data_IF_745819678157
#
_entry.id   IF_745819678157
#
_cell.length_a   1.000
_cell.length_b   1.000
_cell.length_c   1.000
_cell.angle_alpha   90.00
_cell.angle_beta   90.00
_cell.angle_gamma   90.00
#
_symmetry.space_group_name_H-M   'P 1'
#
loop_
_entity.id
_entity.type
_entity.pdbx_description
1 polymer ?
#
# COMPACT_ATOMS: atom_id res chain seq x y z
N UNK A 1 6.16 -36.35 -2.43
CA UNK A 1 7.88 -36.34 -2.94
C UNK A 1 7.70 -38.07 -3.15
N UNK A 2 8.00 -38.05 -4.28
CA UNK A 2 8.59 -39.49 -5.02
C UNK A 2 10.06 -39.57 -4.93
N UNK A 3 9.95 -40.87 -4.54
CA UNK A 3 10.99 -41.93 -4.53
C UNK A 3 11.61 -42.29 -5.35
N UNK A 4 11.12 -42.61 -6.04
CA UNK A 4 11.14 -43.28 -7.80
C UNK A 4 11.96 -42.01 -8.42
N UNK A 5 11.51 -40.67 -8.94
CA UNK A 5 12.00 -39.43 -9.42
C UNK A 5 13.05 -38.54 -8.31
N UNK A 6 13.41 -39.21 -7.07
CA UNK A 6 13.82 -38.27 -5.88
C UNK A 6 13.53 -36.70 -6.37
N UNK A 7 12.55 -36.21 -6.34
CA UNK A 7 12.20 -34.77 -6.51
C UNK A 7 10.58 -34.97 -6.32
N UNK A 8 10.19 -33.64 -5.74
CA UNK A 8 8.96 -33.05 -5.80
C UNK A 8 7.73 -33.14 -6.91
N UNK A 9 6.40 -33.44 -6.69
CA UNK A 9 5.41 -33.80 -7.69
C UNK A 9 4.58 -32.71 -7.23
N UNK A 10 4.52 -31.07 -7.98
CA UNK A 10 3.24 -30.23 -7.93
C UNK A 10 2.07 -31.21 -8.35
N UNK A 11 0.82 -30.81 -7.63
CA UNK A 11 -0.42 -31.16 -8.49
C UNK A 11 -1.20 -29.81 -7.94
N UNK A 12 -2.28 -29.55 -8.61
CA UNK A 12 -3.18 -28.58 -7.91
C UNK A 12 -3.22 -27.18 -9.36
N UNK A 13 -4.25 -26.85 -8.63
CA UNK A 13 -4.64 -25.04 -9.54
C UNK A 13 -4.54 -23.95 -9.13
N UNK A 14 -3.19 -22.92 -9.76
CA UNK A 14 -3.32 -21.54 -9.25
C UNK A 14 -3.80 -20.66 -10.58
N UNK A 15 -4.45 -19.72 -9.70
CA UNK A 15 -5.10 -18.66 -10.68
C UNK A 15 -4.99 -17.46 -10.14
N UNK A 16 -4.94 -16.40 -11.45
CA UNK A 16 -4.24 -14.90 -11.15
C UNK A 16 -2.58 -15.13 -11.23
N UNK A 17 -2.08 -15.91 -11.79
CA UNK A 17 -0.59 -16.01 -11.87
C UNK A 17 0.33 -14.90 -12.55
N UNK A 18 0.40 -13.97 -12.65
CA UNK A 18 1.05 -12.40 -13.00
C UNK A 18 2.59 -13.04 -13.84
N UNK A 19 2.60 -12.51 -14.64
CA UNK A 19 3.66 -13.45 -16.16
C UNK A 19 3.68 -15.05 -15.79
N UNK A 20 2.51 -15.99 -15.64
CA UNK A 20 2.48 -17.16 -15.00
C UNK A 20 2.74 -18.21 -16.37
N UNK A 21 3.15 -17.70 -17.65
CA UNK A 21 4.09 -18.53 -18.81
C UNK A 21 5.28 -18.52 -18.74
N UNK A 22 5.86 -17.40 -17.67
CA UNK A 22 7.37 -17.48 -17.32
C UNK A 22 7.92 -18.73 -17.27
N UNK A 23 9.23 -18.95 -17.63
CA UNK A 23 10.13 -20.31 -17.70
C UNK A 23 10.44 -20.77 -16.26
N UNK A 24 10.91 -19.82 -15.14
CA UNK A 24 11.43 -20.24 -13.76
C UNK A 24 9.58 -19.60 -12.76
N UNK A 25 9.43 -20.47 -12.01
CA UNK A 25 8.64 -20.09 -10.83
C UNK A 25 8.72 -20.71 -9.75
N UNK A 26 8.29 -19.58 -8.53
CA UNK A 26 8.56 -19.98 -7.50
C UNK A 26 6.94 -20.37 -6.62
N UNK A 27 6.79 -21.68 -6.60
CA UNK A 27 5.81 -21.93 -6.03
C UNK A 27 5.67 -22.22 -4.49
N UNK A 28 4.32 -21.55 -3.61
CA UNK A 28 3.91 -22.18 -2.58
C UNK A 28 3.34 -23.29 -2.91
N UNK A 29 3.46 -24.58 -1.97
CA UNK A 29 2.65 -25.56 -1.87
C UNK A 29 3.01 -26.39 -0.66
N UNK A 30 1.92 -27.22 -0.25
CA UNK A 30 1.54 -28.25 0.81
C UNK A 30 2.72 -29.16 0.19
N UNK A 31 3.41 -28.95 1.26
CA UNK A 31 4.98 -30.45 1.77
C UNK A 31 5.00 -31.95 2.66
N UNK A 32 3.48 -30.84 3.82
CA UNK A 32 3.19 -31.91 5.01
C UNK A 32 1.62 -32.11 4.84
N UNK A 33 1.56 -33.61 4.83
CA UNK A 33 0.29 -33.95 4.99
C UNK A 33 -0.57 -33.73 6.74
N UNK A 34 -1.88 -33.75 6.40
CA UNK A 34 -2.25 -33.55 7.76
C UNK A 34 -2.68 -32.19 8.40
N UNK A 35 -1.82 -30.83 7.63
CA UNK A 35 -1.50 -29.79 7.73
C UNK A 35 -1.98 -28.93 6.92
N UNK A 36 -3.43 -28.23 8.02
CA UNK A 36 -3.94 -26.79 7.46
C UNK A 36 -3.77 -25.59 7.22
N UNK A 37 -2.31 -25.50 8.20
CA UNK A 37 -1.84 -24.07 8.79
C UNK A 37 -0.56 -23.81 7.53
N UNK A 38 0.14 -23.02 7.73
CA UNK A 38 0.97 -21.92 7.04
C UNK A 38 2.33 -23.28 7.69
N UNK A 39 2.67 -23.85 8.51
CA UNK A 39 3.48 -24.48 8.96
C UNK A 39 4.27 -25.69 7.82
N UNK A 40 2.74 -26.01 7.04
CA UNK A 40 2.57 -27.15 6.42
C UNK A 40 3.16 -26.65 5.19
N UNK A 41 3.34 -25.55 4.89
CA UNK A 41 3.62 -24.85 3.06
C UNK A 41 5.16 -24.85 3.28
N UNK A 42 5.99 -24.97 2.10
CA UNK A 42 7.07 -25.30 1.36
C UNK A 42 7.02 -24.24 0.33
N UNK A 43 8.50 -23.83 -0.12
CA UNK A 43 8.73 -23.12 -1.50
C UNK A 43 9.48 -24.06 -2.33
N UNK A 44 8.99 -23.93 -3.46
CA UNK A 44 9.15 -24.80 -4.81
C UNK A 44 9.66 -23.81 -5.55
N UNK A 45 10.86 -23.98 -6.54
CA UNK A 45 11.10 -24.18 -7.55
C UNK A 45 10.76 -24.73 -8.93
N UNK A 46 9.98 -24.35 -9.62
CA UNK A 46 9.33 -24.71 -11.00
C UNK A 46 10.46 -24.50 -12.31
N UNK A 47 10.70 -25.07 -13.31
CA UNK A 47 11.29 -24.86 -14.47
C UNK A 47 10.75 -25.61 -15.44
N UNK A 48 10.06 -24.94 -16.89
CA UNK A 48 8.94 -25.30 -17.17
C UNK A 48 9.67 -25.85 -18.50
N UNK A 49 10.60 -26.33 -18.63
CA UNK A 49 11.78 -27.49 -19.24
C UNK A 49 11.17 -28.87 -19.22
N UNK A 50 10.83 -28.68 -17.46
CA UNK A 50 10.62 -30.06 -16.72
C UNK A 50 9.11 -30.44 -17.25
N UNK A 51 8.16 -29.55 -17.59
CA UNK A 51 6.90 -30.18 -18.32
C UNK A 51 6.07 -30.46 -16.75
N UNK A 52 4.64 -31.04 -16.63
CA UNK A 52 3.61 -31.22 -16.23
C UNK A 52 3.41 -29.38 -15.78
N UNK A 53 3.07 -28.52 -16.11
CA UNK A 53 2.69 -27.44 -15.86
C UNK A 53 1.47 -26.85 -17.32
N UNK A 54 0.36 -26.35 -17.26
CA UNK A 54 -0.24 -26.65 -18.51
C UNK A 54 -0.93 -24.83 -18.20
N UNK A 55 -0.83 -24.01 -19.05
CA UNK A 55 -1.49 -22.42 -19.16
C UNK A 55 -2.99 -23.23 -19.50
N UNK A 56 -3.98 -23.31 -18.56
CA UNK A 56 -5.02 -23.50 -19.60
C UNK A 56 -6.04 -21.85 -19.73
N UNK A 57 -5.69 -21.08 -19.42
CA UNK A 57 -6.04 -20.02 -20.12
C UNK A 57 -5.19 -18.61 -19.41
N UNK A 58 -5.34 -17.14 -20.21
CA UNK A 58 -5.09 -16.24 -19.72
C UNK A 58 -5.98 -15.20 -19.99
N UNK A 59 -6.05 -15.00 -18.76
CA UNK A 59 -7.21 -13.77 -18.04
C UNK A 59 -7.29 -13.05 -18.66
N UNK A 60 -8.49 -12.42 -19.10
CA UNK A 60 -9.37 -11.50 -19.99
C UNK A 60 -9.68 -10.57 -18.95
N UNK A 61 -8.75 -9.23 -18.63
CA UNK A 61 -8.97 -8.80 -17.84
C UNK A 61 -9.20 -6.77 -18.32
N UNK A 62 -9.71 -6.45 -16.54
CA UNK A 62 -9.96 -4.72 -17.57
C UNK A 62 -9.20 -3.81 -17.32
N UNK A 63 -7.59 -4.45 -16.91
CA UNK A 63 -6.24 -3.33 -17.20
C UNK A 63 -4.80 -4.50 -17.27
N UNK A 64 -3.86 -3.68 -17.23
CA UNK A 64 -2.63 -4.41 -17.45
C UNK A 64 -2.83 -5.56 -18.63
N UNK A 65 -3.11 -5.06 -20.09
CA UNK A 65 -3.62 -6.21 -20.11
C UNK A 65 -1.97 -6.75 -21.03
N UNK A 66 -0.92 -5.78 -20.86
CA UNK A 66 0.25 -6.75 -21.40
C UNK A 66 0.77 -7.39 -20.81
N UNK A 67 0.90 -7.99 -20.22
CA UNK A 67 0.98 -8.57 -18.43
C UNK A 67 0.45 -10.19 -18.98
N UNK A 68 0.56 -11.29 -19.51
CA UNK A 68 -0.47 -12.54 -19.17
C UNK A 68 -0.33 -13.14 -17.87
N UNK A 69 -1.86 -12.84 -17.39
CA UNK A 69 -1.94 -13.56 -15.69
C UNK A 69 -2.55 -14.35 -16.22
N UNK A 70 -2.38 -15.91 -15.96
CA UNK A 70 -2.56 -16.98 -16.09
C UNK A 70 -3.36 -17.87 -14.82
N UNK A 71 -4.22 -18.72 -15.68
CA UNK A 71 -4.42 -19.55 -14.87
C UNK A 71 -3.79 -20.77 -14.93
N UNK A 72 -2.86 -21.64 -14.13
CA UNK A 72 -2.08 -22.88 -14.34
C UNK A 72 -2.60 -24.38 -13.51
N UNK A 73 -2.52 -24.91 -14.43
CA UNK A 73 -2.36 -26.60 -14.44
C UNK A 73 -1.12 -27.32 -14.11
N UNK A 74 -0.80 -27.86 -12.93
CA UNK A 74 0.37 -28.75 -12.21
C UNK A 74 -0.37 -30.09 -12.32
N UNK A 75 0.34 -30.89 -13.06
CA UNK A 75 0.20 -32.14 -12.91
C UNK A 75 1.50 -33.22 -12.62
N UNK A 76 1.57 -33.72 -11.72
CA UNK A 76 2.96 -34.15 -11.43
C UNK A 76 4.07 -33.43 -12.00
N UNK A 77 4.11 -32.17 -11.97
CA UNK A 77 5.14 -31.56 -12.28
C UNK A 77 6.00 -31.16 -11.26
N UNK A 78 7.90 -31.59 -11.59
CA UNK A 78 8.54 -31.73 -11.00
C UNK A 78 9.34 -30.66 -10.44
N UNK A 79 9.13 -30.51 -9.05
CA UNK A 79 10.05 -29.27 -8.72
C UNK A 79 10.82 -29.66 -7.58
N UNK A 80 11.93 -28.30 -7.05
CA UNK A 80 13.26 -28.47 -6.38
C UNK A 80 12.79 -27.63 -4.98
N UNK A 81 13.31 -27.91 -3.88
CA UNK A 81 13.07 -27.40 -2.77
C UNK A 81 13.70 -26.29 -2.58
N UNK A 82 13.27 -25.00 -2.04
CA UNK A 82 13.98 -23.61 -1.76
C UNK A 82 14.03 -23.64 -0.80
N UNK A 83 15.58 -23.58 -0.30
CA UNK A 83 15.65 -23.31 1.21
C UNK A 83 15.01 -24.74 2.32
N UNK A 84 14.67 -24.39 3.31
CA UNK A 84 14.00 -24.85 4.47
C UNK A 84 12.87 -25.17 4.17
N UNK A 85 11.94 -26.75 4.32
CA UNK A 85 11.01 -26.84 4.34
C UNK A 85 10.04 -27.05 5.48
N UNK A 86 8.52 -26.12 5.53
CA UNK A 86 8.21 -25.75 6.01
C UNK A 86 7.78 -24.55 6.54
N UNK A 87 9.02 -23.37 5.68
CA UNK A 87 9.65 -22.30 5.97
C UNK A 87 8.84 -21.00 4.91
N UNK A 88 7.77 -22.00 3.68
CA UNK A 88 7.66 -21.32 2.51
C UNK A 88 7.17 -19.95 2.40
N UNK A 89 5.38 -19.93 3.59
CA UNK A 89 5.29 -18.88 4.17
C UNK A 89 5.78 -17.87 5.17
N UNK A 90 6.06 -18.97 6.24
CA UNK A 90 6.58 -17.68 7.09
C UNK A 90 7.96 -17.02 7.58
N UNK A 91 8.50 -17.79 6.10
CA UNK A 91 10.41 -17.08 5.87
C UNK A 91 9.87 -16.53 4.38
N UNK A 92 9.47 -17.20 3.29
CA UNK A 92 10.33 -16.83 2.45
C UNK A 92 9.05 -15.99 1.12
N UNK A 93 8.15 -15.83 1.00
CA UNK A 93 6.62 -15.84 0.95
C UNK A 93 6.92 -14.16 1.19
N UNK A 94 6.35 -14.68 2.84
CA UNK A 94 6.03 -12.80 3.29
C UNK A 94 7.24 -11.92 3.48
N UNK A 95 8.80 -12.54 3.15
CA UNK A 95 9.87 -11.44 2.96
C UNK A 95 9.60 -10.94 1.43
N UNK A 96 9.39 -11.92 0.53
CA UNK A 96 9.02 -11.67 -1.15
C UNK A 96 7.30 -10.58 -1.47
N UNK A 97 6.69 -10.97 -0.37
CA UNK A 97 5.26 -9.93 -0.72
C UNK A 97 5.33 -8.69 -0.01
N UNK A 98 6.22 -8.37 1.31
CA UNK A 98 6.86 -6.98 1.36
C UNK A 98 7.18 -6.17 0.35
N UNK A 99 8.53 -6.92 -0.07
CA UNK A 99 9.07 -6.64 -0.99
C UNK A 99 8.51 -6.44 -2.24
N UNK A 100 7.28 -7.24 -2.77
CA UNK A 100 6.02 -6.63 -3.95
C UNK A 100 5.54 -5.12 -3.49
N UNK A 101 4.90 -5.53 -2.45
CA UNK A 101 4.17 -4.41 -1.31
C UNK A 101 5.14 -2.60 -1.95
N UNK A 102 6.18 -2.90 -1.91
CA UNK A 102 6.72 -1.69 -1.65
C UNK A 102 6.98 -1.34 -3.49
N UNK A 103 7.54 -2.21 -4.43
CA UNK A 103 7.07 -2.12 -6.10
C UNK A 103 5.57 -1.84 -6.45
N UNK A 104 4.77 -2.32 -5.72
CA UNK A 104 3.10 -1.88 -6.18
C UNK A 104 2.78 -0.33 -5.54
N UNK A 105 3.63 0.24 -4.46
CA UNK A 105 3.37 1.20 -4.02
C UNK A 105 4.62 2.03 -4.80
N UNK A 106 5.59 1.96 -5.74
CA UNK A 106 6.19 2.56 -6.20
C UNK A 106 5.35 2.89 -7.96
N UNK A 107 4.96 1.71 -8.35
CA UNK A 107 3.94 1.19 -9.73
C UNK A 107 2.93 2.57 -9.41
N UNK A 108 2.28 2.39 -8.25
CA UNK A 108 0.95 3.38 -8.26
C UNK A 108 1.52 4.67 -8.19
N UNK A 109 2.30 4.93 -7.39
CA UNK A 109 3.27 6.65 -7.52
C UNK A 109 3.21 6.82 -9.04
N UNK A 110 3.88 6.09 -9.84
CA UNK A 110 4.22 6.19 -11.36
C UNK A 110 3.11 6.67 -11.84
N UNK A 111 1.90 5.94 -11.88
CA UNK A 111 0.56 6.04 -12.27
C UNK A 111 -0.06 7.10 -11.70
N UNK A 112 0.23 8.05 -10.56
CA UNK A 112 -0.57 9.20 -10.09
C UNK A 112 0.45 9.98 -10.81
N UNK A 113 1.69 9.87 -10.55
CA UNK A 113 2.14 10.97 -12.02
C UNK A 113 2.12 11.04 -13.32
N UNK A 114 1.64 9.76 -13.98
CA UNK A 114 1.26 9.55 -15.10
C UNK A 114 -0.10 10.62 -15.56
N UNK A 115 -1.10 9.97 -14.69
CA UNK A 115 -2.43 11.14 -14.48
C UNK A 115 -2.46 12.78 -14.05
N UNK A 116 -1.35 12.60 -13.49
CA UNK A 116 -1.54 14.15 -12.60
C UNK A 116 -1.15 14.77 -13.76
N UNK A 117 -0.02 14.30 -14.92
CA UNK A 117 0.60 15.29 -15.69
C UNK A 117 -0.14 15.52 -17.30
N UNK A 118 -1.10 14.55 -17.69
CA UNK A 118 -2.26 14.27 -18.32
C UNK A 118 -2.97 15.25 -18.03
N UNK A 119 -3.47 14.88 -17.31
CA UNK A 119 -4.95 16.59 -16.59
C UNK A 119 -3.90 17.30 -16.30
N UNK A 120 -3.10 17.92 -16.11
CA UNK A 120 -2.21 19.15 -16.11
C UNK A 120 -1.79 19.94 -17.68
N UNK A 121 -1.38 18.61 -18.26
CA UNK A 121 -1.07 19.22 -20.09
C UNK A 121 -2.89 19.52 -20.21
N UNK A 122 -3.61 18.56 -20.57
CA UNK A 122 -5.21 18.84 -20.59
C UNK A 122 -5.62 20.47 -20.22
N UNK A 123 -5.24 20.53 -19.56
CA UNK A 123 -5.82 21.89 -18.47
C UNK A 123 -5.53 22.94 -19.15
N UNK A 124 -3.79 23.13 -19.33
CA UNK A 124 -3.22 24.23 -20.10
C UNK A 124 -3.86 24.42 -21.92
N UNK A 125 -3.93 23.61 -22.51
CA UNK A 125 -4.37 23.57 -23.62
C UNK A 125 -5.71 23.79 -24.16
N UNK A 126 -6.86 23.17 -23.29
CA UNK A 126 -8.35 23.03 -23.83
C UNK A 126 -8.63 24.15 -23.39
N UNK A 127 -9.48 25.15 -23.75
CA UNK A 127 -10.40 26.40 -23.63
C UNK A 127 -11.21 26.04 -23.90
N UNK A 128 -12.01 26.63 -22.68
CA UNK A 128 -13.87 27.15 -22.63
C UNK A 128 -14.27 28.59 -22.29
N UNK A 129 -15.23 29.30 -22.46
CA UNK A 129 -15.58 30.63 -22.00
C UNK A 129 -14.38 31.11 -22.45
N UNK A 130 -13.42 31.45 -23.65
CA UNK A 130 -12.68 32.61 -23.93
C UNK A 130 -11.30 31.87 -22.89
N UNK A 131 -10.98 31.03 -22.11
CA UNK A 131 -9.55 30.89 -21.30
C UNK A 131 -9.61 29.35 -21.37
N UNK A 132 -8.13 29.02 -20.96
CA UNK A 132 -7.67 27.60 -20.18
C UNK A 132 -8.53 27.34 -19.51
N UNK A 133 -8.51 25.77 -19.26
CA UNK A 133 -9.65 25.55 -18.36
C UNK A 133 -8.83 25.18 -16.96
N UNK A 134 -7.95 25.35 -16.95
CA UNK A 134 -6.70 25.55 -15.60
C UNK A 134 -7.08 26.95 -14.67
N UNK A 135 -7.45 27.96 -15.60
CA UNK A 135 -8.46 29.26 -15.20
C UNK A 135 -9.43 29.33 -14.69
N UNK A 136 -9.80 28.24 -14.55
CA UNK A 136 -11.41 27.56 -13.74
C UNK A 136 -10.88 27.24 -11.74
N UNK A 137 -10.90 28.09 -10.98
CA UNK A 137 -11.10 27.58 -9.38
C UNK A 137 -11.14 25.91 -9.27
N UNK A 138 -12.35 25.47 -9.86
CA UNK A 138 -12.40 24.18 -9.61
C UNK A 138 -11.45 23.23 -9.92
N UNK A 139 -10.82 22.93 -11.86
CA UNK A 139 -9.88 22.64 -11.98
C UNK A 139 -8.75 22.73 -11.39
N UNK A 140 -8.45 24.26 -11.09
CA UNK A 140 -7.05 25.00 -10.40
C UNK A 140 -6.75 23.57 -9.01
N UNK A 141 -8.13 23.85 -8.11
CA UNK A 141 -8.03 23.05 -6.97
C UNK A 141 -7.93 21.48 -7.39
N UNK A 142 -8.85 21.06 -8.13
CA UNK A 142 -8.34 19.55 -8.48
C UNK A 142 -6.93 19.08 -8.79
N UNK A 143 -6.09 19.92 -9.41
CA UNK A 143 -5.09 19.70 -9.85
C UNK A 143 -3.60 19.79 -9.15
N UNK A 144 -4.16 20.63 -8.17
CA UNK A 144 -3.55 21.16 -6.76
C UNK A 144 -3.53 20.20 -6.20
N UNK A 145 -4.72 19.43 -5.88
CA UNK A 145 -4.93 18.10 -4.87
C UNK A 145 -4.29 17.20 -5.50
N UNK A 146 -4.22 16.98 -6.66
CA UNK A 146 -3.88 16.02 -7.31
C UNK A 146 -2.04 15.96 -7.30
N UNK A 147 -1.47 17.46 -7.29
CA UNK A 147 -0.14 17.57 -6.98
C UNK A 147 0.22 17.26 -5.58
N UNK A 148 -0.27 17.59 -4.69
CA UNK A 148 -0.10 17.30 -3.21
C UNK A 148 0.06 16.09 -3.02
N UNK A 149 -1.21 15.07 -3.77
CA UNK A 149 -1.55 13.27 -3.40
C UNK A 149 -0.03 12.78 -3.88
N UNK A 150 0.64 13.13 -5.21
CA UNK A 150 1.65 12.64 -5.99
C UNK A 150 2.74 13.16 -5.14
N UNK A 151 2.52 14.04 -4.80
CA UNK A 151 4.04 14.43 -3.94
C UNK A 151 4.48 13.62 -2.60
N UNK A 152 3.06 13.57 -1.35
CA UNK A 152 3.10 12.99 -0.66
C UNK A 152 3.22 11.56 -0.22
N UNK A 153 2.95 10.94 -1.21
CA UNK A 153 2.84 9.83 -1.32
C UNK A 153 4.47 8.86 -2.12
N UNK A 154 5.00 9.83 -3.03
CA UNK A 154 6.59 9.54 -3.21
C UNK A 154 7.25 9.73 -2.28
N UNK A 155 6.88 11.30 -1.31
CA UNK A 155 7.40 11.43 0.04
C UNK A 155 7.35 9.62 0.88
N UNK A 156 6.49 8.97 1.07
CA UNK A 156 6.12 8.05 1.39
C UNK A 156 6.50 6.64 1.51
N UNK A 157 6.46 7.10 -0.26
CA UNK A 157 7.20 5.80 -0.99
C UNK A 157 9.31 5.84 -0.21
N UNK A 158 9.73 6.74 -0.62
CA UNK A 158 10.65 7.10 -0.05
C UNK A 158 11.55 6.53 1.06
N UNK A 159 10.82 7.19 2.22
CA UNK A 159 10.77 7.30 3.25
C UNK A 159 10.56 5.50 4.03
N UNK A 160 9.57 5.15 3.28
CA UNK A 160 9.16 3.68 3.45
C UNK A 160 10.70 2.39 3.27
N UNK A 161 10.89 3.36 1.79
CA UNK A 161 12.12 2.15 0.73
C UNK A 161 13.49 2.49 1.85
N UNK A 162 13.62 3.89 2.67
CA UNK A 162 14.87 3.93 3.19
C UNK A 162 14.84 2.87 4.68
N UNK A 163 13.76 3.04 5.18
CA UNK A 163 13.62 1.67 6.36
C UNK A 163 13.79 0.52 5.63
N UNK A 164 13.21 0.35 4.75
CA UNK A 164 13.64 -1.07 4.13
C UNK A 164 14.71 -1.54 4.27
N UNK A 165 15.73 -0.44 3.62
CA UNK A 165 17.06 -0.67 3.36
C UNK A 165 17.88 -0.63 4.51
N UNK A 166 17.61 0.31 5.68
CA UNK A 166 18.58 0.09 6.30
C UNK A 166 18.14 -0.88 7.27
N UNK A 167 17.26 -1.63 7.93
CA UNK A 167 16.85 -3.06 8.03
C UNK A 167 17.67 -3.94 7.42
N UNK A 168 17.37 -4.05 6.04
CA UNK A 168 18.17 -5.37 5.30
C UNK A 168 19.77 -4.88 5.42
N UNK A 169 20.05 -3.57 5.23
CA UNK A 169 21.73 -3.64 5.12
C UNK A 169 22.22 -4.25 6.40
N UNK A 170 21.41 -4.15 8.01
CA UNK A 170 22.16 -4.70 8.79
C UNK A 170 21.65 -6.54 8.72
N UNK A 171 20.54 -7.11 7.94
CA UNK A 171 20.72 -8.22 8.19
C UNK A 171 21.84 -8.60 6.99
N UNK A 172 22.52 -7.95 5.93
CA UNK A 172 23.45 -8.55 5.69
C UNK A 172 24.76 -8.31 6.25
N UNK A 173 24.79 -7.10 7.25
CA UNK A 173 26.02 -7.20 8.24
C UNK A 173 25.79 -8.78 8.83
N UNK A 174 24.61 -9.41 9.73
CA UNK A 174 24.84 -10.34 10.34
C UNK A 174 24.95 -11.65 10.16
N UNK A 175 24.67 -11.52 8.80
CA UNK A 175 25.81 -12.99 8.19
C UNK A 175 26.81 -13.02 7.81
N UNK A 176 27.47 -11.71 7.88
CA UNK A 176 28.98 -11.34 8.08
C UNK A 176 29.43 -11.56 9.42
N UNK A 177 29.08 -10.85 10.21
CA UNK A 177 29.85 -11.34 11.95
C UNK A 177 28.68 -10.58 12.89
N UNK A 178 28.62 -10.96 13.92
CA UNK A 178 27.77 -10.63 15.19
C UNK A 178 27.49 -9.00 15.14
N UNK A 179 26.22 -8.62 14.88
CA UNK A 179 25.67 -7.14 15.89
C UNK A 179 26.32 -7.11 16.52
N UNK A 180 26.68 -5.60 17.13
CA UNK A 180 27.13 -4.61 18.73
C UNK A 180 25.22 -4.73 19.07
N UNK A 181 25.18 -4.41 20.31
CA UNK A 181 24.11 -4.31 21.20
C UNK A 181 23.21 -3.11 20.41
N UNK A 182 23.75 -2.24 20.26
CA UNK A 182 23.27 -0.85 19.64
C UNK A 182 22.60 -1.34 18.01
N UNK A 183 23.52 -2.09 17.33
CA UNK A 183 23.16 -2.07 15.98
C UNK A 183 21.79 -3.39 15.93
N UNK A 184 21.48 -4.21 16.69
CA UNK A 184 20.59 -5.02 16.88
C UNK A 184 19.16 -4.24 17.52
N UNK A 185 19.34 -3.28 18.20
CA UNK A 185 18.45 -2.16 18.72
C UNK A 185 17.77 -0.97 17.24
N UNK A 186 19.03 -0.88 16.64
CA UNK A 186 18.41 -0.05 15.04
C UNK A 186 18.14 -1.16 14.26
N UNK A 187 18.62 -2.40 14.02
CA UNK A 187 18.29 -3.27 12.93
C UNK A 187 16.00 -3.47 13.47
N UNK A 188 16.35 -3.96 14.79
CA UNK A 188 14.59 -3.88 15.30
C UNK A 188 13.64 -2.99 15.19
N UNK A 189 14.42 -1.40 15.76
CA UNK A 189 13.64 -0.39 15.36
C UNK A 189 13.16 -0.29 14.15
N UNK A 190 14.01 -0.22 12.86
CA UNK A 190 13.91 -0.21 11.28
C UNK A 190 12.94 -1.10 10.59
N UNK A 191 13.32 -2.41 11.33
CA UNK A 191 12.58 -3.65 10.65
C UNK A 191 10.93 -2.92 11.04
N UNK A 192 10.38 -2.56 12.73
CA UNK A 192 9.43 -2.66 13.22
C UNK A 192 9.00 -1.32 12.10
N UNK A 193 9.55 -0.21 11.66
CA UNK A 193 9.09 0.70 10.86
C UNK A 193 8.80 0.33 9.46
N UNK A 194 9.50 -0.54 9.15
CA UNK A 194 9.21 -1.05 7.51
C UNK A 194 8.19 -2.31 7.59
N UNK A 195 7.77 -2.87 8.43
CA UNK A 195 6.66 -3.45 8.83
C UNK A 195 4.99 -2.66 8.99
N UNK A 196 5.27 -1.39 9.74
CA UNK A 196 4.64 -0.99 9.43
C UNK A 196 3.86 0.22 8.27
N UNK A 197 5.15 0.92 7.62
CA UNK A 197 5.09 1.50 6.26
C UNK A 197 4.96 0.70 5.36
N UNK A 198 5.48 0.29 5.00
CA UNK A 198 5.20 -1.36 3.72
C UNK A 198 3.74 -1.02 3.47
N UNK A 199 2.70 -1.39 4.31
CA UNK A 199 1.17 -1.95 3.86
C UNK A 199 0.37 -0.03 4.22
N UNK A 200 1.34 0.88 4.85
CA UNK A 200 0.95 2.31 4.43
C UNK A 200 0.67 2.80 3.11
N UNK A 201 2.69 2.99 2.89
CA UNK A 201 2.22 3.30 1.41
C UNK A 201 1.80 2.28 0.03
N UNK A 202 1.48 1.16 0.44
CA UNK A 202 0.95 0.57 -0.38
C UNK A 202 -0.85 0.88 -0.24
N UNK A 203 -1.11 1.17 0.78
CA UNK A 203 -2.45 1.95 1.11
C UNK A 203 -2.48 2.98 0.41
N UNK A 204 -2.06 4.11 0.55
CA UNK A 204 -1.72 5.08 0.35
C UNK A 204 -1.97 5.29 -1.57
N UNK A 205 -0.69 5.01 -1.77
CA UNK A 205 -0.31 5.14 -3.65
C UNK A 205 -1.40 4.48 -4.23
N UNK A 206 -1.76 3.13 -4.03
CA UNK A 206 -2.86 2.35 -4.53
C UNK A 206 -4.28 3.28 -4.57
N UNK A 207 -4.95 3.62 -3.37
CA UNK A 207 -5.98 4.60 -3.42
C UNK A 207 -5.97 5.58 -4.10
N UNK A 208 -5.04 6.59 -4.17
CA UNK A 208 -4.42 7.56 -4.55
C UNK A 208 -4.88 7.64 -6.23
N UNK A 209 -3.97 6.37 -6.52
CA UNK A 209 -3.87 6.09 -8.08
C UNK A 209 -5.17 6.08 -8.89
N UNK A 210 -5.63 5.08 -8.19
CA UNK A 210 -7.39 5.06 -8.61
C UNK A 210 -8.24 6.10 -8.37
N UNK A 211 -8.21 7.58 -7.52
CA UNK A 211 -8.63 8.76 -7.48
C UNK A 211 -8.11 9.76 -8.55
N UNK A 212 -6.89 9.69 -8.76
CA UNK A 212 -6.23 10.71 -9.78
C UNK A 212 -6.47 9.97 -11.09
N UNK A 213 -6.39 8.77 -11.31
CA UNK A 213 -6.67 8.51 -12.45
C UNK A 213 -8.47 8.37 -13.16
N UNK A 214 -9.18 8.78 -12.06
CA UNK A 214 -10.64 9.48 -12.02
C UNK A 214 -10.62 10.78 -12.20
N UNK A 215 -10.05 11.47 -11.61
CA UNK A 215 -9.84 12.96 -11.56
C UNK A 215 -9.19 13.53 -13.05
N UNK A 216 -8.23 12.49 -13.48
CA UNK A 216 -7.44 13.03 -14.88
C UNK A 216 -8.57 12.40 -16.14
N UNK A 217 -9.45 12.05 -15.72
CA UNK A 217 -10.63 11.51 -17.04
C UNK A 217 -11.44 12.30 -17.14
N UNK A 218 -12.48 13.33 -15.53
CA UNK A 218 -12.95 13.92 -15.06
C UNK A 218 -12.59 15.49 -15.82
N UNK A 219 -11.08 15.79 -15.46
CA UNK A 219 -10.34 16.90 -16.39
C UNK A 219 -10.33 17.12 -17.57
N UNK A 220 -10.40 15.85 -18.69
CA UNK A 220 -10.20 15.68 -19.94
C UNK A 220 -11.87 15.85 -20.13
N UNK A 221 -13.01 15.67 -19.29
CA UNK A 221 -14.22 15.56 -19.48
C UNK A 221 -14.61 14.53 -20.45
N UNK A 222 -15.36 14.49 -21.94
CA UNK A 222 -15.50 13.65 -23.26
C UNK A 222 -14.77 13.08 -23.35
N UNK A 223 -13.44 13.57 -23.65
CA UNK A 223 -12.41 13.67 -24.57
C UNK A 223 -11.63 12.38 -23.31
N UNK A 224 -11.80 12.40 -22.19
CA UNK A 224 -11.39 11.54 -21.30
C UNK A 224 -11.93 9.88 -21.10
N UNK A 225 -12.91 10.12 -21.64
CA UNK A 225 -13.25 8.49 -21.99
C UNK A 225 -13.48 8.42 -22.97
N UNK A 226 -12.72 8.84 -24.37
CA UNK A 226 -12.07 8.30 -25.47
C UNK A 226 -11.05 7.54 -25.45
N UNK A 227 -11.05 6.49 -26.41
CA UNK A 227 -9.69 5.66 -26.09
C UNK A 227 -8.26 6.79 -26.87
N UNK A 228 -8.60 7.87 -27.81
CA UNK A 228 -7.60 8.23 -28.26
C UNK A 228 -6.43 9.20 -27.13
N UNK A 229 -7.09 9.82 -26.01
CA UNK A 229 -6.55 9.97 -24.39
C UNK A 229 -5.97 8.30 -24.04
N UNK A 230 -4.63 8.85 -23.25
CA UNK A 230 -4.53 7.71 -22.28
C UNK A 230 -5.03 7.48 -20.67
N UNK A 231 -5.63 8.34 -20.70
CA UNK A 231 -6.76 8.51 -19.40
C UNK A 231 -7.76 7.17 -18.65
N UNK A 232 -8.52 7.02 -20.25
CA UNK A 232 -9.37 5.64 -19.91
C UNK A 232 -8.36 4.27 -19.69
N UNK A 233 -6.90 4.22 -20.74
CA UNK A 233 -6.14 3.38 -20.09
C UNK A 233 -5.60 3.44 -18.59
N UNK A 234 -5.23 4.56 -18.30
CA UNK A 234 -4.21 4.98 -16.78
C UNK A 234 -5.70 4.39 -15.68
N UNK A 235 -6.74 4.96 -15.94
CA UNK A 235 -8.04 4.44 -15.13
C UNK A 235 -8.16 2.56 -15.12
N UNK A 236 -8.27 2.13 -15.89
CA UNK A 236 -8.52 0.62 -15.67
C UNK A 236 -7.12 -0.14 -15.48
N UNK A 237 -6.21 0.51 -15.69
CA UNK A 237 -4.77 -0.23 -15.20
C UNK A 237 -4.86 0.04 -13.58
N UNK A 238 -5.59 1.37 -13.25
CA UNK A 238 -5.28 1.72 -11.44
C UNK A 238 -6.06 0.92 -10.86
N UNK A 239 -7.05 0.22 -10.98
CA UNK A 239 -8.34 -0.32 -10.42
C UNK A 239 -7.44 -1.82 -9.86
N UNK A 240 -6.69 -2.41 -10.44
CA UNK A 240 -5.75 -3.47 -9.87
C UNK A 240 -5.15 -3.23 -8.77
N UNK A 241 -4.51 -1.99 -8.67
CA UNK A 241 -3.51 -1.50 -7.78
C UNK A 241 -3.77 -1.77 -6.07
N UNK A 242 -5.02 -1.44 -5.69
CA UNK A 242 -5.39 -1.17 -4.97
C UNK A 242 -6.02 -2.93 -4.23
N UNK A 243 -6.09 -4.19 -5.28
CA UNK A 243 -6.69 -5.20 -5.16
C UNK A 243 -5.43 -6.26 -4.89
N UNK A 244 -4.79 -6.43 -5.72
CA UNK A 244 -3.32 -7.53 -5.87
C UNK A 244 -2.19 -7.34 -4.69
N UNK A 245 -1.35 -8.39 -4.33
CA UNK A 245 -0.26 -7.82 -3.80
C UNK A 245 -1.38 -7.71 -2.27
N UNK A 246 -2.25 -8.12 -1.88
CA UNK A 246 -3.26 -7.74 -0.98
C UNK A 246 -4.09 -6.59 -0.60
N UNK A 247 -5.62 -6.58 -1.11
CA UNK A 247 -6.50 -5.73 -1.03
C UNK A 247 -6.07 -4.96 0.15
N UNK A 248 -6.63 -3.23 -0.32
CA UNK A 248 -6.61 -2.45 1.18
C UNK A 248 -7.00 -2.76 2.52
N UNK A 249 -8.15 -3.33 2.28
CA UNK A 249 -8.22 -4.04 3.79
C UNK A 249 -7.18 -4.79 4.58
N UNK A 250 -6.88 -5.63 3.49
CA UNK A 250 -5.28 -6.21 4.20
C UNK A 250 -4.69 -5.42 4.77
N UNK A 251 -3.90 -4.31 3.54
CA UNK A 251 -3.01 -3.07 4.14
C UNK A 251 -3.55 -2.93 5.69
N UNK A 252 -4.71 -2.43 6.41
CA UNK A 252 -5.29 -1.83 7.40
C UNK A 252 -4.98 -2.92 8.29
N UNK A 253 -5.42 -4.01 8.06
CA UNK A 253 -5.04 -5.60 8.64
C UNK A 253 -3.62 -5.51 9.21
N UNK A 254 -2.83 -4.83 8.31
CA UNK A 254 -1.02 -5.42 8.55
C UNK A 254 -0.45 -4.02 9.11
N UNK A 255 -1.57 -2.55 8.91
CA UNK A 255 -0.71 -1.35 9.87
C UNK A 255 -1.58 -1.20 10.83
N UNK A 256 -2.61 -1.84 11.18
CA UNK A 256 -3.59 -1.50 12.47
C UNK A 256 -2.15 -1.86 13.67
N UNK A 257 -1.41 -2.89 13.42
CA UNK A 257 -0.40 -3.41 14.64
C UNK A 257 0.41 -2.42 15.07
N UNK A 258 0.76 -1.32 13.84
CA UNK A 258 1.96 -0.08 13.90
C UNK A 258 0.98 1.09 14.47
N UNK A 259 -0.36 0.98 15.01
CA UNK A 259 -1.26 2.12 15.66
C UNK A 259 -0.81 1.70 16.67
N UNK A 260 -1.72 -0.19 17.24
CA UNK A 260 -2.15 -0.42 18.30
C UNK A 260 -0.42 -0.36 19.68
N UNK A 261 1.12 -0.76 19.14
CA UNK A 261 1.98 -0.80 19.19
C UNK A 261 2.61 0.38 19.95
N UNK A 262 2.23 2.01 19.11
CA UNK A 262 2.61 2.83 19.20
C UNK A 262 3.85 3.75 18.41
N UNK A 263 4.06 2.13 17.10
CA UNK A 263 5.20 3.14 15.89
C UNK A 263 4.90 4.13 15.38
N UNK A 264 3.75 4.68 15.04
CA UNK A 264 3.13 5.58 14.09
C UNK A 264 3.44 6.59 15.13
N UNK A 265 2.83 6.56 16.42
CA UNK A 265 3.01 7.81 17.58
C UNK A 265 4.56 7.77 18.06
N UNK A 266 5.01 7.17 17.98
CA UNK A 266 6.84 7.44 18.29
C UNK A 266 7.51 8.20 17.12
N UNK A 267 7.26 7.75 15.82
CA UNK A 267 7.93 8.01 14.36
C UNK A 267 7.27 9.53 14.55
N UNK A 268 6.17 9.50 14.32
CA UNK A 268 5.47 11.12 14.47
C UNK A 268 6.09 11.87 15.31
N UNK A 269 6.27 11.44 16.54
CA UNK A 269 6.90 12.06 17.63
C UNK A 269 8.40 12.78 17.27
N UNK A 270 8.96 11.65 16.35
CA UNK A 270 10.19 11.97 15.69
C UNK A 270 10.25 12.90 14.64
N UNK A 271 9.40 13.10 13.72
CA UNK A 271 9.04 14.10 13.17
C UNK A 271 9.02 15.43 13.82
N UNK A 272 7.75 15.80 14.73
CA UNK A 272 7.45 16.42 15.51
C UNK A 272 9.07 17.06 15.51
N UNK A 273 9.51 16.38 16.12
CA UNK A 273 10.67 17.09 16.75
C UNK A 273 12.32 17.66 15.95
N UNK A 274 12.01 17.60 14.41
CA UNK A 274 12.80 17.74 13.51
C UNK A 274 12.47 19.85 13.40
N UNK A 275 13.61 20.49 12.73
CA UNK A 275 13.63 21.33 12.62
C UNK A 275 12.74 21.87 10.76
N UNK A 276 11.51 22.46 11.19
CA UNK A 276 10.94 23.23 10.50
C UNK A 276 11.33 24.88 9.68
N UNK A 277 11.17 24.95 8.34
CA UNK A 277 11.30 26.38 8.51
C UNK A 277 10.21 27.18 8.61
N UNK A 278 10.71 28.68 9.00
CA UNK A 278 9.25 29.69 9.37
C UNK A 278 7.93 29.07 8.79
N UNK A 279 7.97 28.93 6.99
CA UNK A 279 6.98 28.98 6.16
C UNK A 279 6.10 27.92 6.31
N UNK A 280 6.56 26.77 7.35
CA UNK A 280 6.07 25.49 7.28
C UNK A 280 5.40 25.34 9.22
N UNK A 281 6.27 26.22 9.91
CA UNK A 281 5.55 26.35 11.43
C UNK A 281 3.99 26.10 11.54
N UNK A 282 3.51 26.82 10.80
CA UNK A 282 1.65 26.66 11.02
C UNK A 282 1.23 25.44 10.69
N UNK A 283 1.94 24.74 9.32
CA UNK A 283 1.83 23.48 8.94
C UNK A 283 1.94 22.00 10.24
N UNK A 284 3.20 22.43 11.00
CA UNK A 284 3.63 21.71 12.07
C UNK A 284 2.93 21.90 13.51
N UNK A 285 2.09 23.02 13.56
CA UNK A 285 1.65 23.58 14.80
C UNK A 285 0.31 22.82 14.13
N UNK A 286 -1.11 22.52 13.22
CA UNK A 286 -1.60 21.69 12.72
C UNK A 286 -1.76 20.48 13.11
N UNK A 287 -0.27 19.74 12.72
CA UNK A 287 -0.04 18.43 12.76
C UNK A 287 0.25 18.01 14.12
N UNK A 288 0.41 18.87 15.49
CA UNK A 288 0.87 18.64 16.82
C UNK A 288 -1.08 18.20 16.91
N UNK A 289 -1.67 19.40 16.92
CA UNK A 289 -3.09 19.38 16.99
C UNK A 289 -3.75 17.80 16.59
N UNK A 290 -3.31 17.64 15.22
CA UNK A 290 -4.04 16.22 14.92
C UNK A 290 -3.27 15.35 15.29
N UNK A 291 -2.47 15.39 15.87
CA UNK A 291 -1.44 14.12 16.51
C UNK A 291 -2.72 13.92 17.92
N UNK A 292 -2.63 15.20 18.74
CA UNK A 292 -3.68 14.78 20.07
C UNK A 292 -4.87 14.03 19.40
N UNK A 293 -6.06 14.69 18.33
CA UNK A 293 -6.85 13.64 18.15
C UNK A 293 -6.73 12.47 18.06
N UNK A 294 -5.75 12.10 16.95
CA UNK A 294 -5.26 11.06 16.73
C UNK A 294 -4.87 9.71 18.13
N UNK A 295 -4.45 10.22 18.66
CA UNK A 295 -4.07 9.59 20.25
C UNK A 295 -5.87 9.60 21.19
N UNK A 296 -6.41 10.45 21.32
CA UNK A 296 -7.63 10.59 21.02
C UNK A 296 -8.91 8.89 20.74
N UNK A 297 -8.49 9.45 19.70
CA UNK A 297 -9.20 8.26 18.98
C UNK A 297 -8.95 6.47 19.02
N UNK A 298 -7.55 6.64 19.23
CA UNK A 298 -7.00 5.18 19.59
C UNK A 298 -7.62 4.96 21.17
N UNK A 299 -7.34 5.74 21.75
CA UNK A 299 -7.49 5.64 23.15
C UNK A 299 -9.09 5.22 23.28
N UNK A 300 -10.23 5.84 22.68
CA UNK A 300 -11.31 5.24 22.07
C UNK A 300 -11.75 4.02 21.88
N UNK A 301 -10.85 3.86 20.82
CA UNK A 301 -11.14 2.35 20.15
C UNK A 301 -10.64 1.58 20.89
N UNK A 302 -9.35 1.86 21.95
CA UNK A 302 -8.42 0.46 22.57
C UNK A 302 -9.45 0.38 24.04
N UNK A 303 -10.76 1.58 24.06
CA UNK A 303 -12.10 1.21 25.10
C UNK A 303 -12.54 0.19 24.85
N UNK A 304 -13.23 0.68 23.77
CA UNK A 304 -14.52 0.47 23.07
C UNK A 304 -14.19 -1.34 22.33
N UNK A 305 -13.08 -1.81 22.29
CA UNK A 305 -12.74 -3.46 22.24
C UNK A 305 -12.38 -4.22 23.37
N UNK A 306 -12.52 -3.60 24.35
CA UNK A 306 -12.72 -4.83 25.59
C UNK A 306 -13.66 -4.38 26.10
N UNK A 307 -14.66 -3.44 25.61
CA UNK A 307 -16.33 -3.45 26.10
C UNK A 307 -16.94 -4.52 24.61
N UNK A 308 -16.82 -4.72 23.37
CA UNK A 308 -17.41 -5.39 22.05
C UNK A 308 -16.41 -6.05 21.13
N UNK A 309 -15.65 -7.25 21.00
CA UNK A 309 -14.75 -7.69 20.33
C UNK A 309 -15.52 -7.54 19.17
N UNK A 310 -14.11 -6.56 18.09
CA UNK A 310 -14.27 -6.28 16.80
C UNK A 310 -14.78 -4.88 16.70
N UNK A 311 -14.88 -4.10 17.71
CA UNK A 311 -14.86 -2.58 17.54
C UNK A 311 -13.11 -1.76 17.22
N UNK A 312 -12.15 -2.57 17.31
CA UNK A 312 -11.27 -2.06 16.65
C UNK A 312 -11.15 -2.14 15.66
N UNK A 313 -11.46 -3.78 14.60
CA UNK A 313 -11.57 -3.77 13.13
C UNK A 313 -12.45 -2.79 12.65
N UNK A 314 -13.76 -2.72 13.29
CA UNK A 314 -14.36 -1.47 12.91
C UNK A 314 -13.56 -0.02 12.35
N UNK A 315 -12.92 0.27 13.01
CA UNK A 315 -12.38 1.55 13.30
C UNK A 315 -10.77 1.32 12.42
N UNK A 316 -10.42 0.22 12.39
CA UNK A 316 -9.15 0.43 11.97
C UNK A 316 -8.75 1.14 10.71
N UNK A 317 -9.61 1.12 9.76
CA UNK A 317 -9.21 1.52 8.47
C UNK A 317 -9.09 3.32 9.02
N UNK A 318 -9.88 3.93 9.60
CA UNK A 318 -10.18 5.60 10.16
C UNK A 318 -8.60 6.44 11.16
N UNK A 319 -8.31 5.00 11.87
CA UNK A 319 -6.99 5.18 12.87
C UNK A 319 -5.92 5.34 11.66
N UNK A 320 -5.82 3.90 11.03
CA UNK A 320 -4.70 3.69 9.60
C UNK A 320 -4.35 4.81 9.04
N UNK A 321 -5.43 5.57 8.28
CA UNK A 321 -5.49 6.71 7.27
C UNK A 321 -5.03 8.10 8.15
N UNK A 322 -5.51 8.39 9.40
CA UNK A 322 -5.04 9.55 9.86
C UNK A 322 -3.80 9.19 10.54
N UNK A 323 -2.96 8.55 11.12
CA UNK A 323 -1.47 8.29 11.13
C UNK A 323 -1.42 8.33 9.15
N UNK A 324 -1.21 8.01 8.63
CA UNK A 324 -1.03 8.44 7.29
C UNK A 324 -1.00 9.82 6.65
N UNK A 325 -1.86 10.30 6.89
CA UNK A 325 -2.31 11.48 6.53
C UNK A 325 -1.46 12.67 7.45
N UNK A 326 -1.09 12.32 8.64
CA UNK A 326 0.07 13.02 9.85
C UNK A 326 0.96 13.04 9.11
N UNK A 327 1.90 11.58 8.93
CA UNK A 327 3.22 11.21 8.70
C UNK A 327 3.13 11.81 7.05
N UNK A 328 2.44 11.58 6.06
CA UNK A 328 2.56 12.54 5.08
C UNK A 328 3.03 13.81 4.96
N UNK A 329 2.06 14.58 5.63
CA UNK A 329 2.04 16.09 5.55
C UNK A 329 3.16 16.35 6.36
N UNK A 330 4.01 15.77 7.33
CA UNK A 330 5.17 16.06 8.00
C UNK A 330 6.32 15.80 6.61
N UNK A 331 6.29 14.43 6.03
CA UNK A 331 7.38 14.26 4.91
C UNK A 331 7.34 15.57 4.23
N UNK A 332 6.04 16.03 3.31
CA UNK A 332 5.71 16.94 2.65
C UNK A 332 6.75 17.90 3.22
N UNK A 333 6.29 18.61 4.43
CA UNK A 333 6.84 19.62 5.09
C UNK A 333 8.42 19.38 5.47
N UNK A 334 8.69 18.54 5.88
CA UNK A 334 10.31 18.30 5.40
C UNK A 334 10.92 18.59 3.98
N UNK A 335 10.37 17.86 3.28
CA UNK A 335 10.73 18.58 2.26
C UNK A 335 10.63 19.87 1.30
N UNK A 336 9.79 20.54 2.10
CA UNK A 336 9.81 22.36 1.87
C UNK A 336 10.68 22.87 2.16
N UNK A 337 11.34 22.43 3.01
CA UNK A 337 12.81 23.06 3.36
C UNK A 337 13.88 22.65 2.74
N UNK A 338 13.61 21.89 1.56
CA UNK A 338 14.89 20.94 0.74
C UNK A 338 14.21 21.74 -0.23
N UNK A 339 13.04 22.13 -1.22
CA UNK A 339 13.16 22.60 -1.89
C UNK A 339 11.47 23.46 -1.69
N UNK A 340 11.59 24.83 -1.82
CA UNK A 340 10.28 25.85 -1.64
C UNK A 340 8.73 24.75 -2.85
N UNK A 341 8.78 24.78 -4.31
CA UNK A 341 7.92 23.63 -4.35
C UNK A 341 7.00 22.95 -3.91
N UNK A 342 7.80 22.36 -2.64
CA UNK A 342 7.22 21.35 -1.65
C UNK A 342 6.22 22.28 -0.61
N UNK A 343 6.29 23.45 -0.39
CA UNK A 343 5.81 24.55 0.22
C UNK A 343 3.66 24.48 0.04
N UNK A 344 3.77 24.80 -1.26
CA UNK A 344 2.22 24.66 -1.38
C UNK A 344 1.59 23.07 -1.42
N UNK A 345 2.25 22.65 -1.72
CA UNK A 345 1.43 20.79 -1.90
C UNK A 345 1.31 20.52 0.13
N UNK A 346 2.60 21.05 0.91
CA UNK A 346 2.02 20.37 2.13
C UNK A 346 1.08 21.28 2.87
N UNK A 347 0.79 22.51 2.84
CA UNK A 347 0.01 23.66 2.87
C UNK A 347 -1.68 22.94 2.29
N UNK A 348 -1.50 22.42 1.38
CA UNK A 348 -2.81 21.43 0.50
C UNK A 348 -3.50 20.44 1.15
N UNK A 349 -2.20 20.03 0.84
CA UNK A 349 -2.18 18.34 1.72
C UNK A 349 -2.41 18.24 3.78
N UNK A 350 -2.09 19.19 3.98
CA UNK A 350 -2.31 19.75 5.41
C UNK A 350 -3.79 19.75 5.74
N UNK A 351 -4.32 20.62 4.40
CA UNK A 351 -6.23 20.62 4.53
C UNK A 351 -6.40 20.32 4.70
N UNK A 352 -6.74 19.14 2.97
CA UNK A 352 -7.27 17.43 3.43
C UNK A 352 -7.15 16.87 3.96
N UNK A 353 -6.07 16.32 5.12
CA UNK A 353 -5.57 15.86 5.86
C UNK A 353 -6.55 16.23 7.41
N UNK A 354 -6.59 17.89 7.35
CA UNK A 354 -7.33 17.91 8.66
C UNK A 354 -8.53 17.67 8.08
N UNK A 355 -9.54 17.75 7.12
CA UNK A 355 -11.03 17.55 6.77
C UNK A 355 -11.07 16.23 6.75
N UNK A 356 -10.26 15.35 6.47
CA UNK A 356 -10.14 13.61 6.79
C UNK A 356 -10.14 13.34 8.46
N UNK A 357 -9.44 14.08 8.69
CA UNK A 357 -9.08 13.47 10.28
C UNK A 357 -10.45 13.90 10.94
N UNK A 358 -10.99 15.32 11.10
CA UNK A 358 -12.32 15.63 11.26
C UNK A 358 -13.22 14.53 11.29
N UNK A 359 -13.37 14.30 10.16
CA UNK A 359 -14.67 13.37 9.82
C UNK A 359 -14.07 11.98 10.12
N UNK A 360 -13.06 11.45 10.62
CA UNK A 360 -12.78 10.31 11.37
C UNK A 360 -12.76 10.28 12.57
N UNK A 361 -12.25 11.39 13.33
CA UNK A 361 -12.27 11.35 14.65
C UNK A 361 -14.16 11.97 15.19
N UNK A 362 -14.42 12.64 14.49
CA UNK A 362 -16.58 12.84 14.69
C UNK A 362 -17.24 11.18 14.26
N UNK A 363 -16.37 10.91 13.85
CA UNK A 363 -17.18 9.13 13.42
C UNK A 363 -16.79 8.79 14.67
N UNK A 364 -15.50 8.18 15.27
CA UNK A 364 -15.08 7.32 15.81
C UNK A 364 -15.47 7.93 17.29
N UNK A 365 -15.75 8.96 17.77
CA UNK A 365 -15.70 9.44 19.03
C UNK A 365 -17.63 9.42 19.25
N UNK A 366 -18.08 8.91 18.33
CA UNK A 366 -19.57 9.02 18.50
C UNK A 366 -20.35 7.63 18.29
N UNK A 367 -19.07 7.02 18.20
CA UNK A 367 -19.35 5.34 17.44
C UNK A 367 -19.47 4.85 19.20
N UNK A 368 -20.90 3.95 19.18
CA UNK A 368 -21.49 2.90 20.26
C UNK A 368 -20.94 1.19 19.54
N UNK A 369 -20.98 1.25 20.94
CA UNK A 369 -20.71 -0.86 20.79
C UNK A 369 -21.64 -1.53 20.02
N UNK A 370 -22.92 -0.47 20.03
CA UNK A 370 -24.31 -1.00 18.95
C UNK A 370 -23.95 -0.79 17.39
N UNK A 371 -22.79 0.13 17.07
CA UNK A 371 -22.84 -0.27 15.98
C UNK A 371 -22.48 -0.98 15.01
N UNK A 372 -21.30 -1.85 15.43
CA UNK A 372 -20.94 -3.03 15.06
C UNK A 372 -21.48 -3.96 15.05
N UNK A 373 -22.72 -3.91 15.79
CA UNK A 373 -23.82 -4.99 15.21
C UNK A 373 -24.76 -4.81 14.02
N UNK A 374 -25.41 -3.15 14.59
CA UNK A 374 -25.61 -2.74 13.24
C UNK A 374 -24.88 -2.86 11.81
N UNK A 375 -23.72 -2.93 11.53
CA UNK A 375 -22.98 -3.02 10.59
C UNK A 375 -22.91 -4.75 10.49
N UNK A 376 -23.16 -5.32 10.70
CA UNK A 376 -22.90 -6.98 10.81
C UNK A 376 -24.65 -7.18 10.42
N UNK A 377 -25.75 -6.62 10.43
CA UNK A 377 -26.94 -7.28 10.37
C UNK A 377 -27.20 -7.54 8.69
N UNK A 378 -26.37 -6.86 7.95
CA UNK A 378 -26.48 -7.38 6.55
C UNK A 378 -25.61 -9.04 5.99
N UNK A 379 -25.39 -9.41 7.35
CA UNK A 379 -24.83 -10.59 7.00
C UNK A 379 -26.03 -11.39 6.94
N UNK A 380 -26.65 -11.01 7.26
CA UNK A 380 -28.28 -11.45 7.19
C UNK A 380 -28.78 -11.21 6.06
N UNK A 381 -28.67 -10.73 4.91
CA UNK A 381 -29.47 -10.35 4.22
C UNK A 381 -29.59 -11.52 2.63
N UNK A 382 -28.76 -12.57 2.77
CA UNK A 382 -28.20 -13.62 2.11
C UNK A 382 -29.48 -15.22 1.96
#
# INVERSE_FOLDING_TARGET
WSEERQTWLLNGVKRFITNGDGEVSLVLARTEEGTTDARGLSMLVYDKRDGGVKVRRIENKLGIKGSPTCELVFTNAPAQLVGDRKMGLIKYVMSLMNAARLGIGAQSVGLCEAAYREGLKYAHEREQFGKPIIQFAAVSEMLSNMKAKVQGVRALLYETARFVEVYKQYGHISHERSLEAEERQEMKFYNRLADGFTPLVKLFSSEYANQQAYDAIQIHGGSGFMKDYPCERLYRDARIMNIYEGTSQLQVVAAINAVTKGTFLEQIGRYAAESYTEAMCPVVTKLKELTVKFSEMQARVEAGDKEVCGFKDFHARRLVETAGHIIITYLLARQAGEAEEYAASARVFCKLAEAKIAEAYTYVMNSTTEDVALFKAVENEV
#
